data_IF_703787116578
#
_entry.id   IF_703787116578
#
_cell.length_a   1.000
_cell.length_b   1.000
_cell.length_c   1.000
_cell.angle_alpha   90.00
_cell.angle_beta   90.00
_cell.angle_gamma   90.00
#
_symmetry.space_group_name_H-M   'P 1'
#
loop_
_entity.id
_entity.type
_entity.pdbx_description
1 polymer ?
#
# COMPACT_ATOMS: atom_id res chain seq x y z
N UNK A 1 -11.07 -73.41 3.75
CA UNK A 1 -9.42 -72.64 3.15
C UNK A 1 -9.30 -71.20 3.12
N UNK A 2 -8.52 -70.99 4.21
CA UNK A 2 -7.78 -69.62 4.49
C UNK A 2 -7.82 -68.35 3.38
N UNK A 3 -7.51 -67.18 3.84
CA UNK A 3 -7.55 -65.70 2.77
C UNK A 3 -9.03 -65.48 2.70
N UNK A 4 -8.83 -63.92 3.21
CA UNK A 4 -7.72 -62.94 3.73
C UNK A 4 -9.10 -61.56 4.20
N UNK A 5 -8.22 -61.00 5.10
CA UNK A 5 -8.83 -59.97 5.78
C UNK A 5 -7.89 -58.76 6.28
N UNK A 6 -8.07 -57.82 5.54
CA UNK A 6 -7.79 -56.47 5.44
C UNK A 6 -7.37 -56.02 4.02
N UNK A 7 -7.39 -54.37 4.16
CA UNK A 7 -7.70 -53.64 4.78
C UNK A 7 -8.70 -52.18 3.19
N UNK A 8 -9.66 -51.92 3.52
CA UNK A 8 -9.72 -50.85 3.50
C UNK A 8 -9.89 -49.47 3.91
N UNK A 9 -9.61 -49.59 5.05
CA UNK A 9 -8.89 -48.44 6.46
C UNK A 9 -7.81 -47.92 6.04
N UNK A 10 -7.35 -48.83 5.29
CA UNK A 10 -5.51 -48.20 4.92
C UNK A 10 -5.76 -46.61 4.01
N UNK A 11 -6.47 -46.82 3.46
CA UNK A 11 -6.46 -46.12 2.12
C UNK A 11 -7.16 -44.70 2.24
N UNK A 12 -7.88 -44.55 3.53
CA UNK A 12 -8.45 -43.42 3.45
C UNK A 12 -7.64 -42.79 5.00
N UNK A 13 -6.79 -43.13 5.66
CA UNK A 13 -5.57 -42.62 6.58
C UNK A 13 -4.79 -42.24 5.46
N UNK A 14 -4.31 -42.64 4.93
CA UNK A 14 -2.96 -42.19 3.62
C UNK A 14 -3.67 -41.34 3.11
N UNK A 15 -5.02 -40.52 2.59
CA UNK A 15 -5.39 -39.92 2.02
C UNK A 15 -5.17 -38.61 2.85
N UNK A 16 -5.91 -38.29 3.89
CA UNK A 16 -6.17 -37.75 5.33
C UNK A 16 -4.50 -37.29 5.11
N UNK A 17 -3.22 -38.15 5.86
CA UNK A 17 -2.26 -37.57 5.98
C UNK A 17 -1.29 -37.03 4.64
N UNK A 18 -1.92 -37.18 3.33
CA UNK A 18 -1.28 -36.71 1.87
C UNK A 18 -1.74 -35.46 1.97
N UNK A 19 -3.16 -35.18 2.54
CA UNK A 19 -4.02 -33.97 2.09
C UNK A 19 -3.64 -32.50 3.55
N UNK A 20 -2.98 -33.74 4.72
CA UNK A 20 -2.24 -32.63 5.97
C UNK A 20 -1.20 -32.52 5.46
N UNK A 21 0.23 -33.46 4.94
CA UNK A 21 1.40 -33.04 4.27
C UNK A 21 1.22 -31.65 3.40
N UNK A 22 0.17 -31.82 1.98
CA UNK A 22 -0.22 -31.16 1.40
C UNK A 22 -0.66 -29.37 1.82
N UNK A 23 -1.24 -29.70 2.74
CA UNK A 23 -1.67 -28.22 3.08
C UNK A 23 -0.41 -27.81 4.17
N UNK A 24 0.51 -28.54 4.85
CA UNK A 24 1.09 -28.25 5.44
C UNK A 24 2.68 -27.52 4.98
N UNK A 25 2.61 -28.18 3.52
CA UNK A 25 3.84 -27.52 2.50
C UNK A 25 3.20 -26.26 2.04
N UNK A 26 1.73 -25.77 1.16
CA UNK A 26 1.17 -24.60 1.43
C UNK A 26 1.30 -23.60 2.27
N UNK A 27 1.22 -24.13 3.59
CA UNK A 27 0.97 -23.07 4.68
C UNK A 27 2.47 -22.53 4.64
N UNK A 28 3.54 -23.26 4.67
CA UNK A 28 4.98 -22.73 4.64
C UNK A 28 5.51 -21.99 3.64
N UNK A 29 4.95 -22.40 2.21
CA UNK A 29 5.25 -21.87 1.08
C UNK A 29 4.85 -20.07 1.10
N UNK A 30 3.35 -20.38 1.80
CA UNK A 30 2.24 -19.00 1.78
C UNK A 30 3.50 -17.78 3.05
N UNK A 31 4.10 -18.71 4.73
CA UNK A 31 4.70 -17.98 5.36
C UNK A 31 6.15 -17.38 4.57
N UNK A 32 7.11 -18.37 3.64
CA UNK A 32 8.15 -17.76 3.47
C UNK A 32 8.00 -16.49 2.65
N UNK A 33 6.78 -16.41 1.67
CA UNK A 33 6.63 -15.44 0.67
C UNK A 33 6.89 -14.02 1.63
N UNK A 34 5.76 -13.87 2.76
CA UNK A 34 5.49 -12.78 3.78
C UNK A 34 6.89 -12.46 4.11
N UNK A 35 7.70 -13.44 4.74
CA UNK A 35 8.70 -13.31 5.26
C UNK A 35 10.14 -12.35 4.07
N UNK A 36 9.94 -12.95 2.90
CA UNK A 36 10.51 -12.42 1.82
C UNK A 36 10.14 -11.09 1.61
N UNK A 37 8.37 -10.69 1.85
CA UNK A 37 8.26 -9.99 1.50
C UNK A 37 8.78 -8.20 2.37
N UNK A 38 8.63 -9.05 3.92
CA UNK A 38 9.45 -8.33 4.64
C UNK A 38 10.81 -7.87 4.77
N UNK A 39 11.20 -9.00 4.35
CA UNK A 39 12.86 -8.89 4.44
C UNK A 39 13.66 -7.57 3.08
N UNK A 40 12.66 -8.51 1.89
CA UNK A 40 13.11 -6.85 0.82
C UNK A 40 12.83 -5.19 1.22
N UNK A 41 11.13 -5.66 1.82
CA UNK A 41 11.02 -4.15 2.37
C UNK A 41 11.88 -3.62 3.45
N UNK A 42 12.77 -4.18 4.61
CA UNK A 42 13.21 -3.72 5.20
C UNK A 42 14.88 -3.54 5.05
N UNK A 43 15.25 -4.20 3.91
CA UNK A 43 16.50 -3.83 3.32
C UNK A 43 16.22 -2.50 2.38
N UNK A 44 15.36 -2.34 1.70
CA UNK A 44 14.72 -1.03 1.07
C UNK A 44 14.97 0.18 1.86
N UNK A 45 14.20 -0.43 3.51
CA UNK A 45 14.18 0.64 4.24
C UNK A 45 15.28 1.22 4.75
N UNK A 46 16.06 -0.48 5.33
CA UNK A 46 17.40 0.37 5.36
C UNK A 46 18.62 0.95 4.94
N UNK A 47 18.47 0.78 3.28
CA UNK A 47 19.32 0.97 2.43
C UNK A 47 19.24 2.77 2.01
N UNK A 48 17.63 3.29 2.57
CA UNK A 48 17.09 4.56 2.22
C UNK A 48 17.57 5.24 3.58
N UNK A 49 17.63 4.71 4.28
CA UNK A 49 17.82 5.45 5.74
C UNK A 49 19.04 5.82 5.31
N UNK A 50 20.20 4.61 4.91
CA UNK A 50 21.28 5.08 5.39
C UNK A 50 21.96 5.85 4.41
N UNK A 51 21.16 6.37 3.43
CA UNK A 51 21.40 7.00 2.19
C UNK A 51 21.31 8.36 2.88
N UNK A 52 19.94 8.10 3.30
CA UNK A 52 19.40 9.74 3.88
C UNK A 52 20.55 10.33 5.22
N UNK A 53 20.87 9.55 5.93
CA UNK A 53 22.30 9.44 6.80
C UNK A 53 23.51 10.01 6.19
N UNK A 54 24.38 9.75 4.72
CA UNK A 54 25.37 9.83 4.84
C UNK A 54 24.91 11.45 3.88
N UNK A 55 24.24 11.71 3.63
CA UNK A 55 23.65 12.97 2.42
C UNK A 55 23.66 14.39 3.62
N UNK A 56 24.07 14.43 5.13
CA UNK A 56 24.17 15.26 6.00
C UNK A 56 23.04 16.27 5.91
N UNK A 57 21.82 16.06 6.36
CA UNK A 57 20.58 16.81 5.77
C UNK A 57 20.54 17.45 6.90
N UNK A 58 21.50 19.11 7.14
CA UNK A 58 21.51 19.68 8.14
C UNK A 58 19.77 20.13 7.98
N UNK A 59 19.48 20.56 9.57
CA UNK A 59 17.98 21.10 10.27
C UNK A 59 17.75 22.23 9.65
N UNK A 60 17.62 23.05 8.42
CA UNK A 60 17.19 24.56 8.17
C UNK A 60 17.01 24.51 6.27
N UNK A 61 17.24 23.44 5.76
CA UNK A 61 17.04 23.64 4.01
C UNK A 61 15.95 22.91 3.81
N UNK A 62 14.86 23.53 3.52
CA UNK A 62 13.23 23.13 3.08
C UNK A 62 13.59 22.18 1.56
N UNK A 63 14.83 21.80 1.29
CA UNK A 63 15.08 21.12 -0.52
C UNK A 63 16.36 20.34 0.18
N UNK A 64 15.91 18.92 -0.05
CA UNK A 64 17.05 18.18 -0.26
C UNK A 64 17.49 17.42 -1.54
N UNK A 65 18.81 17.95 -2.19
CA UNK A 65 19.70 17.41 -3.55
C UNK A 65 19.95 16.08 -3.50
N UNK A 66 19.16 15.06 -4.12
CA UNK A 66 19.58 13.91 -4.28
C UNK A 66 20.47 13.94 -5.46
N UNK A 67 21.44 13.21 -5.55
CA UNK A 67 22.38 13.17 -6.10
C UNK A 67 23.17 11.90 -6.88
N UNK A 68 22.80 11.13 -7.91
CA UNK A 68 23.27 9.96 -8.41
C UNK A 68 24.54 9.51 -9.42
N UNK A 69 25.63 9.42 -8.84
CA UNK A 69 26.61 8.82 -8.98
C UNK A 69 27.21 8.37 -10.47
N UNK A 70 26.15 8.14 -11.31
CA UNK A 70 26.00 7.89 -12.75
C UNK A 70 25.51 8.73 -13.81
N UNK A 71 24.98 9.66 -12.93
CA UNK A 71 24.33 10.97 -13.81
C UNK A 71 24.86 12.33 -12.92
N UNK A 72 26.04 12.92 -12.69
CA UNK A 72 27.10 13.42 -12.04
C UNK A 72 26.30 15.18 -12.23
N UNK A 73 25.71 15.24 -13.29
CA UNK A 73 25.04 16.30 -14.11
C UNK A 73 23.87 16.51 -13.50
N UNK A 74 23.03 15.65 -13.60
CA UNK A 74 21.80 15.38 -12.68
C UNK A 74 21.00 15.59 -11.29
N UNK A 75 20.67 16.54 -10.76
CA UNK A 75 19.81 16.66 -9.29
C UNK A 75 18.59 16.36 -9.19
N UNK A 76 18.00 15.98 -8.12
CA UNK A 76 16.66 15.56 -7.53
C UNK A 76 16.26 16.43 -6.77
N UNK A 77 15.73 17.85 -6.98
CA UNK A 77 15.37 18.55 -5.40
C UNK A 77 14.22 17.84 -5.08
N UNK A 78 14.37 17.30 -4.19
CA UNK A 78 13.11 16.86 -3.16
C UNK A 78 12.49 17.91 -1.97
N UNK A 79 11.57 18.21 -2.06
CA UNK A 79 10.56 18.94 -1.13
C UNK A 79 10.18 18.82 -0.20
N UNK A 80 10.50 19.07 0.56
CA UNK A 80 9.56 18.11 2.42
C UNK A 80 8.32 18.59 2.20
N UNK A 81 6.86 18.04 2.11
CA UNK A 81 5.97 18.89 1.74
C UNK A 81 5.03 19.14 3.44
N UNK A 82 5.02 20.51 3.37
CA UNK A 82 4.21 20.74 4.50
C UNK A 82 3.53 21.71 3.92
N UNK A 83 1.84 21.03 4.51
CA UNK A 83 0.86 21.88 4.55
C UNK A 83 0.97 23.20 4.94
N UNK A 84 1.06 24.34 3.72
CA UNK A 84 1.27 25.72 3.80
C UNK A 84 -0.21 26.27 4.52
N UNK A 85 -1.32 25.43 4.10
CA UNK A 85 -2.68 25.73 4.74
C UNK A 85 -3.53 24.28 5.09
N UNK A 86 -3.63 24.38 6.54
CA UNK A 86 -4.41 22.69 6.59
C UNK A 86 -5.92 22.85 6.44
N UNK A 87 -6.12 24.38 6.15
CA UNK A 87 -7.91 24.65 5.90
C UNK A 87 -8.39 24.26 4.51
N UNK A 88 -7.08 24.23 3.41
CA UNK A 88 -7.24 23.56 2.43
C UNK A 88 -8.27 22.72 1.98
N UNK A 89 -9.16 22.78 1.10
CA UNK A 89 -9.37 20.90 0.43
C UNK A 89 -9.24 21.13 -0.33
N UNK A 90 -7.99 19.50 -0.11
CA UNK A 90 -6.94 19.04 -0.99
C UNK A 90 -7.61 17.63 -1.42
N UNK A 91 -8.06 17.51 -2.75
CA UNK A 91 -8.29 16.15 -3.19
C UNK A 91 -7.68 15.58 -3.87
N UNK A 92 -6.94 14.55 -3.59
CA UNK A 92 -6.23 13.71 -4.46
C UNK A 92 -6.76 12.36 -4.62
N UNK A 93 -7.24 12.50 -5.93
CA UNK A 93 -7.65 11.70 -6.81
C UNK A 93 -7.06 10.72 -7.67
N UNK A 94 -7.07 9.37 -7.22
CA UNK A 94 -5.89 8.45 -7.29
C UNK A 94 -6.25 6.95 -7.63
N UNK A 95 -5.45 5.49 -8.39
CA UNK A 95 -5.91 4.51 -9.28
C UNK A 95 -5.78 3.36 -8.17
N UNK A 96 -5.93 2.03 -8.50
CA UNK A 96 -5.23 0.49 -8.16
C UNK A 96 -3.59 0.46 -8.14
N UNK A 97 -2.98 1.08 -9.06
CA UNK A 97 -1.88 0.50 -8.90
C UNK A 97 -0.47 1.35 -8.24
N UNK A 98 -1.14 2.98 -7.68
CA UNK A 98 -0.12 3.76 -7.20
C UNK A 98 -0.60 4.08 -5.88
N UNK A 99 -1.88 3.29 -5.34
CA UNK A 99 -2.48 3.75 -4.43
C UNK A 99 -2.00 3.45 -3.36
N UNK A 100 -0.90 2.70 -3.15
CA UNK A 100 0.04 2.55 -2.14
C UNK A 100 0.52 4.06 -1.17
N UNK A 101 1.11 4.24 -2.51
CA UNK A 101 1.91 5.05 -2.58
C UNK A 101 1.79 6.42 -1.95
N UNK A 102 0.48 6.50 -2.74
CA UNK A 102 -0.36 7.97 -2.48
C UNK A 102 -1.14 7.90 -0.83
N UNK A 103 -1.60 6.80 -0.49
CA UNK A 103 -2.14 6.69 0.93
C UNK A 103 -0.87 6.71 1.93
N UNK A 104 -0.02 6.02 1.57
CA UNK A 104 1.53 6.23 2.48
C UNK A 104 1.94 7.43 2.53
N UNK A 105 2.13 8.26 1.74
CA UNK A 105 2.69 9.59 2.08
C UNK A 105 1.27 11.00 2.92
N UNK A 106 0.06 10.63 2.16
CA UNK A 106 -0.60 10.92 3.07
C UNK A 106 -1.09 10.97 4.41
N UNK A 107 -0.88 10.25 4.64
CA UNK A 107 -0.49 9.42 6.20
C UNK A 107 0.46 9.67 6.78
N UNK A 108 1.55 9.91 6.25
CA UNK A 108 3.16 10.49 6.63
C UNK A 108 3.02 12.05 7.00
N UNK A 109 2.24 12.54 5.57
CA UNK A 109 2.22 13.93 5.78
C UNK A 109 2.19 14.79 7.37
N UNK A 110 3.48 15.71 7.38
CA UNK A 110 3.59 16.13 8.75
C UNK A 110 2.43 17.40 8.88
N UNK A 111 1.35 17.30 9.57
CA UNK A 111 0.78 18.72 9.91
C UNK A 111 -0.47 18.08 10.67
N UNK A 112 -1.20 19.36 11.63
CA UNK A 112 -1.69 19.85 12.73
C UNK A 112 -2.91 18.25 12.97
N UNK A 113 -3.34 18.05 11.60
CA UNK A 113 -4.52 17.17 11.93
C UNK A 113 -3.87 15.38 11.23
N UNK A 114 -2.61 15.30 11.16
CA UNK A 114 -1.82 14.13 11.24
C UNK A 114 -3.19 12.83 11.96
N UNK A 115 -2.86 13.02 13.17
CA UNK A 115 -3.13 11.97 14.15
C UNK A 115 -5.16 11.66 13.37
N UNK A 116 -5.12 12.63 13.91
CA UNK A 116 -7.37 12.60 13.60
C UNK A 116 -7.76 11.83 11.98
N UNK A 117 -6.33 12.14 10.73
CA UNK A 117 -6.55 11.68 9.73
C UNK A 117 -6.52 10.53 9.50
N UNK A 118 -5.23 9.95 10.26
CA UNK A 118 -4.58 8.42 10.50
C UNK A 118 -5.80 7.39 11.13
N UNK A 119 -6.53 8.08 12.40
CA UNK A 119 -7.90 7.93 12.78
C UNK A 119 -9.14 7.49 11.95
N UNK A 120 -9.35 8.35 11.21
CA UNK A 120 -10.21 8.09 10.30
C UNK A 120 -10.66 7.28 9.61
N UNK A 121 -12.03 7.19 9.62
CA UNK A 121 -12.43 6.13 8.97
C UNK A 121 -12.76 6.72 7.74
N UNK A 122 -11.92 5.30 6.63
CA UNK A 122 -12.22 5.19 5.22
C UNK A 122 -14.06 4.86 4.90
N UNK A 123 -14.81 5.45 4.39
CA UNK A 123 -15.70 5.59 4.14
C UNK A 123 -16.12 5.36 2.56
N UNK A 124 -16.95 4.84 1.75
CA UNK A 124 -17.77 4.58 0.74
C UNK A 124 -17.99 6.03 -0.40
N UNK A 125 -17.07 6.05 -1.39
CA UNK A 125 -17.56 7.21 -2.03
C UNK A 125 -18.10 6.40 -3.32
N UNK A 126 -19.30 7.54 -3.89
CA UNK A 126 -20.53 6.69 -4.53
C UNK A 126 -20.48 8.53 -5.67
N UNK A 127 -21.49 7.96 -6.71
CA UNK A 127 -21.22 8.78 -7.94
C UNK A 127 -22.54 9.86 -7.28
N UNK A 128 -21.87 10.88 -7.78
CA UNK A 128 -23.12 12.09 -7.78
C UNK A 128 -24.37 12.04 -8.22
N UNK A 129 -25.69 11.68 -7.29
CA UNK A 129 -27.33 11.24 -8.16
C UNK A 129 -27.36 9.82 -8.62
N UNK A 130 -26.53 8.82 -8.05
CA UNK A 130 -26.35 7.42 -8.07
C UNK A 130 -26.06 7.14 -6.89
N UNK A 131 -26.74 6.84 -5.76
CA UNK A 131 -26.07 6.12 -4.75
C UNK A 131 -25.78 4.40 -4.78
N UNK A 132 -26.45 4.45 -5.44
CA UNK A 132 -26.55 2.29 -5.88
C UNK A 132 -24.66 2.15 -6.54
N UNK A 133 -24.34 3.17 -7.50
CA UNK A 133 -22.96 3.37 -8.00
C UNK A 133 -21.60 3.43 -7.05
N UNK A 134 -20.68 2.52 -6.50
CA UNK A 134 -19.76 2.91 -5.99
C UNK A 134 -18.75 2.87 -6.77
N UNK A 135 -17.94 3.74 -6.22
CA UNK A 135 -16.99 4.25 -7.60
C UNK A 135 -15.89 4.81 -6.40
N UNK A 136 -15.80 4.66 -5.50
CA UNK A 136 -14.17 4.23 -4.67
C UNK A 136 -14.56 4.82 -3.17
N UNK A 137 -13.63 5.13 -2.81
CA UNK A 137 -13.50 4.86 -1.06
C UNK A 137 -12.58 6.50 -1.16
N UNK A 138 -13.38 6.87 -0.01
CA UNK A 138 -12.97 8.40 0.91
C UNK A 138 -12.55 8.74 2.00
N UNK A 139 -11.11 8.98 2.66
CA UNK A 139 -11.06 9.57 4.11
C UNK A 139 -10.61 10.66 4.42
N UNK A 140 -11.28 11.87 5.02
CA UNK A 140 -11.89 12.96 5.14
C UNK A 140 -11.32 13.37 6.66
N UNK A 141 -10.69 14.24 6.71
CA UNK A 141 -10.08 14.85 8.19
C UNK A 141 -9.88 16.32 8.29
N UNK A 142 -10.56 17.42 9.05
CA UNK A 142 -10.68 18.87 8.84
C UNK A 142 -10.25 19.61 7.67
N UNK A 143 -10.37 19.15 6.63
CA UNK A 143 -9.92 19.82 5.53
C UNK A 143 -9.29 19.06 4.45
N UNK A 144 -8.43 17.74 5.07
CA UNK A 144 -7.77 17.23 4.20
C UNK A 144 -8.50 15.80 3.59
N UNK A 145 -8.51 15.24 2.21
CA UNK A 145 -9.32 14.72 1.57
C UNK A 145 -8.46 13.61 1.10
N UNK A 146 -8.15 12.28 1.28
CA UNK A 146 -7.71 11.24 0.28
C UNK A 146 -9.18 10.31 -0.39
N UNK A 147 -8.91 10.27 -2.27
CA UNK A 147 -10.38 9.68 -2.17
C UNK A 147 -9.30 9.24 -3.18
N UNK A 148 -9.86 7.59 -3.50
CA UNK A 148 -9.29 6.87 -3.94
C UNK A 148 -10.54 6.60 -5.37
N UNK A 149 -10.60 6.50 -6.48
CA UNK A 149 -11.13 6.10 -7.32
C UNK A 149 -11.34 4.89 -8.21
N UNK A 150 -11.70 4.17 -8.31
CA UNK A 150 -12.06 2.95 -8.90
C UNK A 150 -12.14 3.06 -10.14
N UNK A 151 -11.34 1.64 -11.16
CA UNK A 151 -11.78 1.62 -12.39
C UNK A 151 -10.77 2.67 -13.15
N UNK A 152 -10.26 3.32 -12.74
CA UNK A 152 -9.15 4.48 -14.09
C UNK A 152 -7.87 4.45 -13.29
N UNK A 153 -7.06 5.02 -14.23
CA UNK A 153 -5.42 4.94 -14.41
C UNK A 153 -5.18 6.28 -14.83
N UNK A 154 -3.98 7.05 -14.79
CA UNK A 154 -3.62 8.44 -14.74
C UNK A 154 -4.59 9.45 -14.93
N UNK A 155 -5.66 9.45 -15.89
CA UNK A 155 -6.13 10.42 -16.17
C UNK A 155 -7.92 10.29 -15.93
N UNK A 156 -8.30 11.24 -14.29
CA UNK A 156 -9.22 10.62 -13.70
C UNK A 156 -10.88 10.75 -14.44
N UNK A 157 -10.67 12.02 -15.00
CA UNK A 157 -11.74 12.45 -15.59
C UNK A 157 -12.02 11.67 -16.73
N UNK A 158 -11.13 11.04 -17.68
CA UNK A 158 -11.04 10.69 -18.72
C UNK A 158 -11.67 8.93 -18.79
N UNK A 159 -11.02 8.39 -17.76
CA UNK A 159 -11.58 6.55 -17.72
C UNK A 159 -13.00 6.88 -16.55
N UNK A 160 -13.10 7.52 -15.68
CA UNK A 160 -14.24 8.05 -14.91
C UNK A 160 -15.11 9.01 -15.02
N UNK A 161 -15.77 9.69 -16.34
CA UNK A 161 -16.15 10.99 -16.52
C UNK A 161 -17.42 10.80 -15.71
N UNK A 162 -18.16 9.91 -15.24
CA UNK A 162 -19.58 9.79 -14.73
C UNK A 162 -18.89 10.25 -13.16
N UNK A 163 -18.02 9.47 -12.50
CA UNK A 163 -17.30 9.68 -10.76
C UNK A 163 -17.04 11.55 -10.82
N UNK A 164 -16.11 11.87 -11.51
CA UNK A 164 -15.79 13.07 -11.33
C UNK A 164 -16.74 14.62 -11.61
#
# INVERSE_FOLDING_TARGET
MLFDSRPRFISFVTIIIAFFIGFFFLAQQLIQQDDLVKVGGNWLKEKFEAYLLDNKLGHGSWTKILSHQDFPDYQIRLKEPKLCDASVQQLIPYYHYDSPGNDAWTKELDWSGKQGFNDAKTRPWKVKGDKSVYAGEARTYKGLTFLRVFEAGHMVPYDQPRST
#
